data_IF_557540531758
#
_entry.id   IF_557540531758
#
_cell.length_a   1.000
_cell.length_b   1.000
_cell.length_c   1.000
_cell.angle_alpha   90.00
_cell.angle_beta   90.00
_cell.angle_gamma   90.00
#
_symmetry.space_group_name_H-M   'P 1'
#
loop_
_entity.id
_entity.type
_entity.pdbx_description
1 polymer ?
#
# COMPACT_ATOMS: atom_id res chain seq x y z
N UNK A 1 -0.53 -22.38 -1.37
CA UNK A 1 -1.13 -21.23 -1.17
C UNK A 1 -1.22 -20.32 -2.29
N UNK A 2 -2.08 -19.61 -2.55
CA UNK A 2 -1.85 -18.44 -3.50
C UNK A 2 -1.59 -16.87 -2.97
N UNK A 3 -0.62 -16.14 -3.91
CA UNK A 3 -0.39 -15.01 -2.86
C UNK A 3 -1.73 -14.39 -2.46
N UNK A 4 -2.42 -14.01 -3.47
CA UNK A 4 -3.74 -13.41 -2.97
C UNK A 4 -4.53 -13.87 -1.84
N UNK A 5 -4.75 -15.33 -1.55
CA UNK A 5 -5.29 -15.66 -0.62
C UNK A 5 -4.24 -15.12 0.84
N UNK A 6 -2.59 -15.09 0.83
CA UNK A 6 -1.82 -14.85 1.84
C UNK A 6 -1.66 -13.09 2.20
N UNK A 7 -2.37 -12.65 1.07
CA UNK A 7 -2.26 -11.08 1.27
C UNK A 7 -3.53 -10.76 2.43
N UNK A 8 -4.74 -11.27 1.42
CA UNK A 8 -6.44 -11.78 1.71
C UNK A 8 -6.15 -11.66 3.52
N UNK A 9 -5.38 -12.89 4.19
CA UNK A 9 -5.26 -13.51 5.34
C UNK A 9 -4.74 -12.00 6.15
N UNK A 10 -3.57 -11.37 5.84
CA UNK A 10 -2.62 -10.91 6.26
C UNK A 10 -3.68 -9.58 6.57
N UNK A 11 -4.53 -9.00 5.44
CA UNK A 11 -5.32 -7.79 5.43
C UNK A 11 -6.67 -8.28 6.81
N UNK A 12 -6.69 -9.08 6.39
CA UNK A 12 -8.05 -9.69 7.47
C UNK A 12 -7.39 -9.45 9.05
N UNK A 13 -6.11 -9.93 9.40
CA UNK A 13 -5.57 -10.10 10.62
C UNK A 13 -5.29 -8.38 11.21
N UNK A 14 -5.23 -7.33 10.39
CA UNK A 14 -4.93 -5.80 10.51
C UNK A 14 -6.09 -5.12 10.24
N UNK A 15 -6.73 -5.06 9.72
CA UNK A 15 -8.06 -5.09 9.69
C UNK A 15 -8.87 -5.30 11.04
N UNK A 16 -8.67 -5.95 11.59
CA UNK A 16 -9.59 -6.61 12.52
C UNK A 16 -9.19 -5.85 13.49
N UNK A 17 -7.58 -5.25 14.36
CA UNK A 17 -6.82 -4.57 15.24
C UNK A 17 -6.66 -3.03 14.99
N UNK A 18 -6.76 -2.27 14.11
CA UNK A 18 -6.36 -0.97 13.60
C UNK A 18 -7.48 -0.61 12.38
N UNK A 19 -8.06 0.54 12.96
CA UNK A 19 -9.03 1.39 12.29
C UNK A 19 -7.97 2.05 10.93
N UNK A 20 -7.75 1.06 10.02
CA UNK A 20 -7.21 1.51 8.82
C UNK A 20 -8.05 2.32 7.82
N UNK A 21 -7.62 3.31 7.00
CA UNK A 21 -8.93 4.36 6.39
C UNK A 21 -8.16 4.45 4.98
N UNK A 22 -7.41 3.87 4.70
CA UNK A 22 -6.51 4.03 3.19
C UNK A 22 -5.71 2.68 2.47
N UNK A 23 -6.43 2.11 1.71
CA UNK A 23 -5.66 1.29 0.80
C UNK A 23 -4.94 1.81 -0.24
N UNK A 24 -3.58 1.05 -0.33
CA UNK A 24 -2.68 2.02 -1.51
C UNK A 24 -1.60 0.58 -2.65
N UNK A 25 -1.15 1.57 -3.75
CA UNK A 25 -0.89 0.25 -4.26
C UNK A 25 0.29 0.90 -5.16
N UNK A 26 1.61 0.77 -4.86
CA UNK A 26 2.67 0.97 -6.17
C UNK A 26 2.73 0.25 -7.15
N UNK A 27 3.18 0.55 -8.25
CA UNK A 27 3.23 0.02 -9.28
C UNK A 27 3.74 1.17 -9.85
N UNK A 28 5.21 0.41 -10.44
CA UNK A 28 6.52 0.77 -10.82
C UNK A 28 6.23 0.79 -12.44
N UNK A 29 6.26 1.66 -13.40
CA UNK A 29 6.40 1.57 -14.95
C UNK A 29 7.85 0.96 -15.19
N UNK A 30 8.86 0.31 -14.72
CA UNK A 30 9.79 -0.99 -15.27
C UNK A 30 9.75 -1.68 -13.98
N UNK A 31 10.43 -2.93 -14.13
CA UNK A 31 10.28 -4.19 -13.66
C UNK A 31 11.56 -3.84 -12.77
N UNK A 32 10.83 -3.83 -11.03
CA UNK A 32 11.82 -3.48 -9.91
C UNK A 32 11.92 -4.93 -9.07
N UNK A 33 12.97 -4.92 -8.19
CA UNK A 33 13.29 -5.82 -7.40
C UNK A 33 12.47 -5.88 -6.45
N UNK A 34 12.00 -7.05 -5.12
CA UNK A 34 11.67 -6.65 -4.02
C UNK A 34 12.38 -5.71 -3.05
N UNK A 35 13.92 -5.81 -3.49
CA UNK A 35 14.58 -4.62 -2.33
C UNK A 35 14.06 -3.57 -2.97
N UNK A 36 14.22 -2.99 -4.36
CA UNK A 36 13.95 -1.73 -4.65
C UNK A 36 12.42 -1.26 -3.80
N UNK A 37 11.49 -2.16 -3.96
CA UNK A 37 10.40 -1.86 -3.10
C UNK A 37 9.80 -1.90 -2.20
N UNK A 38 10.94 -2.28 -1.24
CA UNK A 38 10.74 -1.74 0.37
C UNK A 38 11.60 -0.87 0.50
N UNK A 39 12.49 -0.77 0.25
CA UNK A 39 13.56 0.89 0.47
C UNK A 39 11.94 1.93 -0.36
N UNK A 40 11.57 1.76 -1.74
CA UNK A 40 10.50 2.67 -1.84
C UNK A 40 9.18 3.10 -1.34
N UNK A 41 8.94 1.80 -0.13
CA UNK A 41 7.62 2.24 0.50
C UNK A 41 8.23 2.57 2.09
N UNK A 42 9.54 2.39 2.38
CA UNK A 42 10.05 2.71 3.06
C UNK A 42 10.50 4.44 3.78
N UNK A 43 10.70 4.33 2.39
CA UNK A 43 11.06 6.67 1.84
C UNK A 43 10.03 7.11 1.99
N UNK A 44 8.83 6.68 1.20
CA UNK A 44 7.46 6.85 0.71
C UNK A 44 6.80 7.32 2.39
N UNK A 45 7.03 5.88 3.24
CA UNK A 45 6.30 6.35 4.82
C UNK A 45 7.24 7.59 5.39
N UNK A 46 8.42 7.05 5.57
CA UNK A 46 9.36 8.21 5.88
C UNK A 46 9.66 9.78 5.79
N UNK A 47 9.03 10.08 4.60
CA UNK A 47 8.67 11.59 3.87
C UNK A 47 6.89 11.74 3.45
N UNK A 48 6.28 11.04 4.43
CA UNK A 48 5.09 11.09 4.66
C UNK A 48 4.76 11.14 6.22
N UNK A 49 5.61 10.58 7.16
CA UNK A 49 5.42 10.65 8.43
C UNK A 49 4.36 11.35 9.16
N UNK A 50 4.58 12.80 9.28
CA UNK A 50 3.59 13.76 9.55
C UNK A 50 2.31 13.58 9.66
N UNK A 51 1.66 13.23 8.61
CA UNK A 51 0.55 12.60 7.50
C UNK A 51 0.40 10.60 7.91
N UNK A 52 1.15 10.15 7.99
CA UNK A 52 0.86 8.48 8.19
C UNK A 52 0.64 8.31 9.71
N UNK A 53 -0.09 7.72 10.53
CA UNK A 53 -0.16 7.25 11.77
C UNK A 53 0.42 6.00 11.90
N UNK A 54 0.01 5.00 10.79
CA UNK A 54 0.27 3.82 10.93
C UNK A 54 0.74 2.88 9.36
N UNK A 55 1.16 2.87 9.36
CA UNK A 55 1.72 1.72 7.99
C UNK A 55 1.61 0.17 8.17
N UNK A 56 0.94 -0.44 7.10
CA UNK A 56 1.56 -2.09 6.89
C UNK A 56 1.53 -2.30 5.13
N UNK A 57 2.48 -2.93 4.86
CA UNK A 57 2.96 -3.46 3.61
C UNK A 57 3.33 -4.45 3.53
N UNK A 58 2.95 -4.87 2.31
CA UNK A 58 3.37 -6.59 1.75
C UNK A 58 3.86 -6.36 0.02
N UNK A 59 4.87 -6.51 -0.15
CA UNK A 59 5.50 -6.72 -1.61
C UNK A 59 5.26 -7.85 -2.11
N UNK A 60 4.37 -7.91 -3.32
CA UNK A 60 3.87 -9.05 -4.09
C UNK A 60 4.52 -9.06 -4.96
N UNK A 61 4.93 -10.34 -5.45
CA UNK A 61 5.48 -10.72 -7.14
C UNK A 61 4.45 -11.29 -7.65
N UNK A 62 4.20 -10.63 -9.31
CA UNK A 62 3.28 -10.91 -10.21
C UNK A 62 3.72 -12.37 -10.54
N UNK A 63 2.68 -12.91 -10.75
CA UNK A 63 2.73 -14.42 -11.05
C UNK A 63 3.43 -14.70 -12.01
N UNK A 64 3.07 -13.93 -13.42
CA UNK A 64 3.82 -14.22 -14.55
C UNK A 64 4.81 -13.91 -15.14
N UNK A 65 5.48 -13.11 -14.36
CA UNK A 65 6.60 -11.95 -14.23
C UNK A 65 7.49 -11.50 -13.44
N UNK A 66 8.63 -10.75 -13.61
CA UNK A 66 9.33 -10.54 -12.86
C UNK A 66 8.97 -9.35 -12.06
N UNK A 67 7.97 -8.70 -12.53
CA UNK A 67 7.55 -7.60 -11.79
C UNK A 67 7.15 -8.05 -9.98
N UNK A 68 7.07 -6.60 -9.78
CA UNK A 68 6.88 -6.43 -7.94
C UNK A 68 6.23 -5.67 -8.02
N UNK A 69 4.91 -5.49 -6.90
CA UNK A 69 4.24 -4.18 -6.51
C UNK A 69 3.85 -3.90 -4.99
N UNK A 70 3.61 -2.97 -4.81
CA UNK A 70 3.79 -2.96 -3.39
C UNK A 70 1.88 -2.61 -2.82
N UNK A 71 1.75 -3.72 -1.70
CA UNK A 71 0.21 -3.15 -1.26
C UNK A 71 0.45 -2.63 -0.20
N UNK A 72 -0.51 -1.78 0.00
CA UNK A 72 -0.36 -1.08 1.72
C UNK A 72 -1.77 -0.54 2.41
N UNK A 73 -1.64 -0.72 3.81
CA UNK A 73 -2.70 -0.27 4.47
C UNK A 73 -2.43 0.89 5.68
N UNK A 74 -3.09 1.91 5.61
CA UNK A 74 -2.18 2.94 6.33
C UNK A 74 -3.50 3.77 6.68
N UNK A 75 -2.76 4.36 7.99
CA UNK A 75 -4.06 5.21 9.34
C UNK A 75 -3.32 6.92 8.45
N UNK A 76 -4.49 7.45 8.30
CA UNK A 76 -4.19 8.57 7.65
C UNK A 76 -4.97 9.65 8.34
N UNK A 77 -4.66 10.74 9.40
CA UNK A 77 -5.78 12.11 10.28
C UNK A 77 -6.63 12.52 9.06
N UNK A 78 -5.42 12.30 7.68
CA UNK A 78 -6.28 13.59 6.56
C UNK A 78 -6.19 13.13 5.35
N UNK A 79 -6.81 12.75 4.37
CA UNK A 79 -6.76 12.23 3.58
C UNK A 79 -6.61 13.17 2.48
N UNK A 80 -6.67 14.70 2.46
CA UNK A 80 -6.24 15.47 1.83
C UNK A 80 -4.88 15.70 1.65
N UNK A 81 -4.27 15.91 2.81
CA UNK A 81 -2.94 15.94 2.85
C UNK A 81 -2.07 15.03 2.84
N UNK A 82 -2.72 13.78 3.14
CA UNK A 82 -1.80 12.52 2.22
C UNK A 82 -1.52 12.64 0.66
N UNK A 83 -2.83 12.84 0.01
CA UNK A 83 -3.10 13.01 -1.65
C UNK A 83 -1.97 13.94 -1.78
N UNK A 84 -1.78 15.21 -1.18
CA UNK A 84 -0.97 16.54 -1.62
C UNK A 84 0.48 15.99 -1.42
N UNK A 85 0.95 15.41 0.32
CA UNK A 85 2.26 15.00 0.04
C UNK A 85 2.59 13.48 -0.64
N UNK A 86 2.21 13.34 -1.66
CA UNK A 86 2.24 12.02 -2.44
C UNK A 86 2.38 12.55 -3.94
N UNK A 87 2.04 13.69 -4.29
CA UNK A 87 2.34 14.21 -5.39
C UNK A 87 4.00 13.94 -5.86
N UNK A 88 4.77 14.52 -5.48
CA UNK A 88 5.89 13.66 -5.23
C UNK A 88 6.64 12.90 -6.24
N UNK A 89 5.61 11.71 -5.56
CA UNK A 89 6.84 10.31 -5.90
C UNK A 89 5.76 9.90 -6.63
N UNK A 90 4.83 10.55 -7.61
CA UNK A 90 4.09 9.80 -8.65
C UNK A 90 4.45 10.02 -10.03
N UNK A 91 5.90 10.54 -10.41
CA UNK A 91 6.26 11.04 -11.11
C UNK A 91 7.28 9.58 -11.81
N UNK A 92 7.25 8.90 -11.10
CA UNK A 92 7.84 7.63 -11.73
C UNK A 92 7.00 6.03 -10.88
N UNK A 93 6.68 5.92 -10.19
CA UNK A 93 5.80 5.34 -9.63
C UNK A 93 3.94 5.77 -9.89
N UNK A 94 3.13 4.21 -9.84
CA UNK A 94 1.76 4.96 -10.43
C UNK A 94 1.56 4.83 -8.70
N UNK A 95 0.69 5.30 -7.88
CA UNK A 95 0.29 5.24 -6.96
C UNK A 95 -0.71 5.30 -6.86
N UNK A 96 -1.59 4.14 -6.48
CA UNK A 96 -3.35 4.37 -6.35
C UNK A 96 -3.78 4.47 -4.92
N UNK A 97 -4.01 5.59 -4.54
CA UNK A 97 -5.24 5.41 -2.82
C UNK A 97 -6.38 5.61 -2.70
N UNK A 98 -7.16 3.91 -2.09
CA UNK A 98 -8.24 3.78 -2.18
C UNK A 98 -8.94 4.31 -0.41
N UNK A 99 -10.06 5.13 -0.46
CA UNK A 99 -10.42 5.42 1.22
C UNK A 99 -11.45 3.65 1.67
N UNK A 100 -10.86 3.58 2.16
CA UNK A 100 -11.45 2.06 2.89
C UNK A 100 -12.71 2.53 3.36
N UNK A 101 -13.94 1.95 3.04
CA UNK A 101 -15.00 1.86 3.76
C UNK A 101 -15.58 0.24 3.77
N UNK A 102 -16.80 0.57 4.39
CA UNK A 102 -17.64 -1.13 4.81
C UNK A 102 -17.54 -1.66 3.53
N UNK A 103 -17.49 -1.59 2.12
CA UNK A 103 -17.93 -2.05 0.90
C UNK A 103 -16.12 -2.70 0.46
N UNK A 104 -15.43 -1.55 0.60
CA UNK A 104 -13.69 -1.89 0.42
C UNK A 104 -13.36 -3.19 1.60
N UNK A 105 -13.84 -3.25 2.98
CA UNK A 105 -13.36 -4.45 3.78
C UNK A 105 -13.63 -5.56 3.27
N UNK A 106 -15.24 -5.56 3.22
CA UNK A 106 -15.85 -6.97 2.60
C UNK A 106 -14.85 -7.71 1.38
N UNK A 107 -14.92 -7.31 0.62
CA UNK A 107 -13.43 -6.94 -0.66
C UNK A 107 -12.38 -7.84 -0.26
N UNK A 108 -11.75 -7.28 0.99
CA UNK A 108 -10.57 -7.54 1.54
C UNK A 108 -10.36 -8.70 2.47
N UNK A 109 -12.00 -9.19 2.96
CA UNK A 109 -11.69 -9.90 4.39
C UNK A 109 -12.35 -11.42 3.33
#
# INVERSE_FOLDING_TARGET
MNMKNSIRDCYGKFIGTIDWNVFGTFTHLIPRTERYNRKQINSFYESNIQVINRMFFVIERHKDSKYYHTHFLLKTPSIKELNKSTKSYRRFIDIDLKIIDENLLESLV
#
